data_IF_488045324356
#
_entry.id   IF_488045324356
#
_cell.length_a   1.000
_cell.length_b   1.000
_cell.length_c   1.000
_cell.angle_alpha   90.00
_cell.angle_beta   90.00
_cell.angle_gamma   90.00
#
_symmetry.space_group_name_H-M   'P 1'
#
loop_
_entity.id
_entity.type
_entity.pdbx_description
1 polymer ?
#
# COMPACT_ATOMS: atom_id res chain seq x y z
N UNK A 1 43.81 29.81 20.87
CA UNK A 1 43.81 28.46 21.48
C UNK A 1 42.17 28.18 20.09
N UNK A 2 42.51 27.32 19.20
CA UNK A 2 41.34 26.86 18.73
C UNK A 2 40.65 25.96 19.96
N UNK A 3 39.18 25.20 19.96
CA UNK A 3 38.85 24.33 19.47
C UNK A 3 37.33 24.57 18.82
N UNK A 4 37.59 23.72 17.75
CA UNK A 4 36.00 23.62 16.53
C UNK A 4 35.89 21.77 16.86
N UNK A 5 34.37 21.81 16.87
CA UNK A 5 33.61 20.87 17.12
C UNK A 5 32.17 20.97 17.71
N UNK A 6 31.18 20.99 16.83
CA UNK A 6 31.32 20.13 15.49
C UNK A 6 29.80 20.21 15.24
N UNK A 7 29.54 20.49 14.18
CA UNK A 7 28.45 20.57 13.31
C UNK A 7 28.14 18.78 13.50
N UNK A 8 26.98 18.33 14.18
CA UNK A 8 26.27 17.22 14.05
C UNK A 8 25.39 17.43 12.71
N UNK A 9 25.37 17.44 11.53
CA UNK A 9 24.55 17.26 10.47
C UNK A 9 23.58 15.99 10.99
N UNK A 10 22.51 16.00 11.36
CA UNK A 10 21.28 15.46 11.53
C UNK A 10 21.00 15.35 9.87
N UNK A 11 21.32 14.17 9.18
CA UNK A 11 21.28 13.93 8.09
C UNK A 11 19.67 13.80 7.82
N UNK A 12 18.97 14.77 7.26
CA UNK A 12 17.90 14.81 7.29
C UNK A 12 16.90 13.95 6.76
N UNK A 13 15.97 13.78 7.36
CA UNK A 13 14.74 13.36 6.91
C UNK A 13 14.56 13.89 5.76
N UNK A 14 14.34 13.19 4.69
CA UNK A 14 13.91 13.72 3.49
C UNK A 14 12.19 13.68 3.80
N UNK A 15 11.73 14.89 4.06
CA UNK A 15 9.69 15.15 4.05
C UNK A 15 9.09 14.53 2.81
N UNK A 16 8.36 13.59 3.50
CA UNK A 16 7.10 12.38 3.13
C UNK A 16 6.44 13.65 1.73
N UNK A 17 6.66 13.65 0.81
CA UNK A 17 5.87 14.53 -0.35
C UNK A 17 4.52 13.69 -0.50
N UNK A 18 3.94 14.85 -0.93
CA UNK A 18 2.10 14.48 -1.75
C UNK A 18 2.58 13.66 -2.76
N UNK A 19 1.69 12.69 -3.19
CA UNK A 19 1.61 12.07 -4.07
C UNK A 19 1.56 12.97 -5.82
N UNK A 20 0.79 14.23 -5.14
CA UNK A 20 0.43 14.81 -6.35
C UNK A 20 1.92 16.34 -7.05
N UNK A 21 2.90 15.96 -5.80
CA UNK A 21 4.13 16.80 -6.43
C UNK A 21 5.26 15.69 -6.54
N UNK A 22 4.98 14.39 -6.85
CA UNK A 22 6.18 13.86 -7.35
C UNK A 22 6.06 13.45 -8.84
N UNK A 23 7.68 13.97 -8.93
CA UNK A 23 7.49 14.00 -10.66
C UNK A 23 8.30 13.06 -11.12
N UNK A 24 8.38 12.60 -12.61
CA UNK A 24 8.82 11.49 -12.83
C UNK A 24 10.51 11.24 -13.20
N UNK A 25 11.46 12.24 -11.84
CA UNK A 25 12.76 11.67 -12.14
C UNK A 25 12.51 10.87 -10.65
N UNK A 26 11.87 11.04 -9.52
CA UNK A 26 11.09 10.49 -8.30
C UNK A 26 10.69 8.87 -8.64
N UNK A 27 10.73 8.72 -10.19
CA UNK A 27 10.65 6.87 -10.15
C UNK A 27 11.77 6.33 -10.48
N UNK A 28 12.99 7.35 -10.40
CA UNK A 28 14.66 6.35 -9.73
C UNK A 28 14.53 5.60 -8.26
N UNK A 29 13.80 6.58 -7.39
CA UNK A 29 13.28 5.70 -5.82
C UNK A 29 13.16 4.52 -6.37
N UNK A 30 12.07 4.16 -7.10
CA UNK A 30 12.03 2.69 -7.11
C UNK A 30 13.47 1.64 -7.41
N UNK A 31 14.26 1.83 -8.33
CA UNK A 31 15.47 0.84 -8.47
C UNK A 31 16.24 1.11 -7.29
N UNK A 32 16.38 2.33 -6.67
CA UNK A 32 16.79 2.66 -5.34
C UNK A 32 16.58 2.18 -4.32
N UNK A 33 15.48 1.79 -3.74
CA UNK A 33 15.11 1.03 -3.29
C UNK A 33 14.23 -0.54 -3.56
N UNK A 34 14.92 -1.11 -4.11
CA UNK A 34 14.30 -2.09 -4.78
C UNK A 34 14.47 -3.66 -3.77
N UNK A 35 15.37 -3.30 -3.36
CA UNK A 35 15.39 -4.47 -2.20
C UNK A 35 14.64 -4.67 -1.28
N UNK A 36 14.91 -3.51 -0.89
CA UNK A 36 13.48 -3.18 0.29
C UNK A 36 12.20 -3.28 0.14
N UNK A 37 11.75 -2.93 -1.46
CA UNK A 37 10.08 -3.03 -1.98
C UNK A 37 10.16 -4.50 -2.30
N UNK A 38 11.49 -5.25 -2.22
CA UNK A 38 10.73 -6.54 -2.76
C UNK A 38 10.94 -7.61 -1.39
N UNK A 39 11.75 -7.21 -0.22
CA UNK A 39 11.54 -7.62 1.04
C UNK A 39 10.23 -7.39 1.66
N UNK A 40 9.69 -6.08 1.53
CA UNK A 40 8.47 -5.78 2.24
C UNK A 40 7.19 -6.55 1.13
N UNK A 41 7.26 -6.61 -0.30
CA UNK A 41 6.29 -7.30 -0.79
C UNK A 41 6.00 -8.64 -0.51
N UNK A 42 7.96 -9.32 0.07
CA UNK A 42 7.05 -10.72 0.27
C UNK A 42 6.73 -10.71 1.86
N UNK A 43 7.51 -9.75 2.69
CA UNK A 43 6.28 -9.81 3.52
C UNK A 43 4.75 -10.04 3.93
N UNK A 44 4.47 -8.89 2.88
CA UNK A 44 3.07 -8.43 2.58
C UNK A 44 2.23 -10.22 2.13
N UNK A 45 2.96 -10.30 0.93
CA UNK A 45 2.03 -11.97 0.89
C UNK A 45 2.27 -13.00 1.77
N UNK A 46 2.92 -13.01 3.22
CA UNK A 46 2.52 -13.48 3.82
C UNK A 46 1.27 -13.26 4.50
N UNK A 47 1.51 -11.88 4.66
CA UNK A 47 0.24 -11.02 5.41
C UNK A 47 -1.11 -11.26 4.55
N UNK A 48 -0.92 -11.83 3.64
CA UNK A 48 -2.06 -12.03 2.63
C UNK A 48 -2.48 -13.18 2.20
N UNK A 49 -2.03 -14.15 3.36
CA UNK A 49 -1.72 -15.78 3.56
C UNK A 49 -1.21 -16.20 1.81
N UNK A 50 -0.65 -15.71 1.66
CA UNK A 50 0.14 -15.99 0.10
C UNK A 50 -0.70 -16.22 -1.04
N UNK A 51 -1.76 -15.11 -1.17
CA UNK A 51 -2.17 -14.75 -2.27
C UNK A 51 -1.75 -13.80 -2.72
N UNK A 52 -1.62 -13.50 -4.00
CA UNK A 52 -0.89 -12.97 -5.35
C UNK A 52 -1.82 -12.46 -6.20
N UNK A 53 -1.87 -11.17 -6.41
CA UNK A 53 -2.75 -10.55 -7.09
C UNK A 53 -2.07 -9.56 -8.17
N UNK A 54 -1.93 -10.48 -9.04
CA UNK A 54 -1.08 -9.53 -10.19
C UNK A 54 -1.69 -8.68 -10.96
N UNK A 55 -1.28 -7.42 -11.58
CA UNK A 55 -2.21 -5.92 -11.69
C UNK A 55 -1.78 -5.85 -13.35
N UNK A 56 -2.67 -5.40 -14.02
CA UNK A 56 -2.14 -5.02 -15.32
C UNK A 56 -2.09 -3.54 -15.58
N UNK A 57 -1.21 -3.03 -16.58
CA UNK A 57 -0.74 -1.89 -16.53
C UNK A 57 -1.49 -0.73 -16.15
N UNK A 58 -3.34 -0.74 -16.83
CA UNK A 58 -4.32 -0.04 -16.92
C UNK A 58 -4.95 0.04 -15.46
N UNK A 59 -5.18 -1.10 -14.65
CA UNK A 59 -5.29 -0.99 -12.78
C UNK A 59 -4.36 -0.13 -12.16
N UNK A 60 -3.04 -0.64 -12.13
CA UNK A 60 -2.29 -0.55 -11.64
C UNK A 60 -2.54 1.31 -11.83
N UNK A 61 -2.30 1.98 -13.07
CA UNK A 61 -1.97 3.52 -13.54
C UNK A 61 -3.43 3.74 -12.52
N UNK A 62 -4.82 3.56 -12.96
CA UNK A 62 -5.65 3.99 -12.33
C UNK A 62 -6.09 3.92 -11.03
N UNK A 63 -5.29 2.82 -10.37
CA UNK A 63 -5.03 2.96 -8.64
C UNK A 63 -4.20 4.08 -8.25
N UNK A 64 -2.81 4.54 -9.11
CA UNK A 64 -1.97 5.60 -8.88
C UNK A 64 -2.48 6.91 -8.93
N UNK A 65 -3.47 7.14 -9.82
CA UNK A 65 -3.75 7.83 -9.89
C UNK A 65 -4.63 8.40 -9.05
N UNK A 66 -5.60 7.28 -8.26
CA UNK A 66 -6.57 7.73 -7.19
C UNK A 66 -5.63 7.84 -6.69
N UNK A 67 -5.32 7.81 -6.03
CA UNK A 67 -3.66 7.79 -5.00
C UNK A 67 -3.34 9.39 -5.00
N UNK A 68 -3.23 9.92 -6.12
CA UNK A 68 -3.30 11.30 -6.23
C UNK A 68 -2.08 11.56 -7.24
N UNK A 69 -1.37 10.28 -7.82
CA UNK A 69 -0.12 10.57 -8.53
C UNK A 69 -0.37 11.02 -10.04
N UNK A 70 0.21 12.11 -10.75
CA UNK A 70 0.07 12.80 -11.53
C UNK A 70 -0.30 11.17 -12.59
N UNK A 71 -0.80 11.51 -14.12
CA UNK A 71 -1.09 10.44 -15.32
C UNK A 71 0.12 10.18 -15.91
N UNK A 72 1.12 11.13 -15.68
CA UNK A 72 2.28 11.25 -16.18
C UNK A 72 3.91 10.20 -15.58
N UNK A 73 3.25 9.85 -14.42
CA UNK A 73 3.97 9.28 -13.54
C UNK A 73 3.57 7.58 -12.72
N UNK A 74 1.79 7.68 -12.92
CA UNK A 74 1.23 6.60 -13.12
C UNK A 74 1.51 5.68 -13.85
N UNK A 75 1.54 5.63 -15.10
CA UNK A 75 1.47 5.19 -16.24
C UNK A 75 3.38 4.40 -16.13
N UNK A 76 4.25 5.29 -15.37
CA UNK A 76 5.57 4.46 -15.44
C UNK A 76 5.73 3.44 -14.70
N UNK A 77 4.62 3.30 -13.51
CA UNK A 77 5.16 3.04 -11.98
C UNK A 77 4.99 1.01 -12.85
N UNK A 78 4.25 0.99 -13.24
CA UNK A 78 3.62 -1.01 -13.49
C UNK A 78 5.26 -0.97 -13.93
N UNK A 79 5.97 -1.20 -15.28
CA UNK A 79 7.06 -1.35 -16.00
C UNK A 79 8.30 -0.97 -15.19
N UNK A 80 7.81 -0.12 -14.10
CA UNK A 80 9.37 -0.32 -12.70
C UNK A 80 9.19 -1.23 -11.93
N UNK A 81 8.05 -1.13 -11.16
CA UNK A 81 7.54 -2.78 -10.42
C UNK A 81 8.30 -4.36 -11.61
N UNK A 82 7.03 -3.73 -12.33
CA UNK A 82 7.83 -5.56 -13.06
C UNK A 82 9.62 -5.32 -12.81
N UNK A 83 9.90 -4.87 -13.61
CA UNK A 83 11.47 -4.87 -13.54
C UNK A 83 11.99 -5.26 -12.16
N UNK A 84 11.63 -5.01 -10.84
CA UNK A 84 12.11 -5.70 -9.85
C UNK A 84 12.10 -7.09 -9.61
N UNK A 85 11.34 -7.87 -10.52
CA UNK A 85 11.36 -9.51 -10.38
C UNK A 85 11.09 -10.12 -8.90
N UNK A 86 10.20 -9.21 -8.46
CA UNK A 86 9.33 -9.64 -7.61
C UNK A 86 9.15 -11.08 -7.25
N UNK A 87 8.03 -10.88 -8.41
CA UNK A 87 6.72 -12.16 -8.69
C UNK A 87 7.03 -12.34 -9.99
N UNK A 88 6.88 -13.55 -10.97
CA UNK A 88 7.22 -14.04 -12.03
C UNK A 88 5.69 -14.74 -12.32
N UNK A 89 4.77 -14.93 -13.07
CA UNK A 89 4.00 -16.06 -13.51
C UNK A 89 4.42 -17.13 -14.11
N UNK A 90 4.28 -18.35 -14.37
CA UNK A 90 4.75 -19.66 -15.18
C UNK A 90 3.12 -19.98 -16.21
N UNK A 91 3.25 -20.03 -17.08
CA UNK A 91 2.72 -20.10 -18.43
C UNK A 91 2.81 -21.34 -19.89
N UNK A 92 2.19 -21.63 -20.61
CA UNK A 92 2.77 -22.16 -21.57
C UNK A 92 3.87 -21.45 -22.23
N UNK A 93 3.39 -19.84 -22.86
CA UNK A 93 4.28 -18.92 -23.16
C UNK A 93 5.74 -18.64 -22.37
N UNK A 94 5.50 -19.09 -21.46
CA UNK A 94 7.04 -18.71 -20.51
C UNK A 94 6.89 -18.35 -19.40
N UNK A 95 8.10 -17.57 -18.45
CA UNK A 95 8.16 -17.14 -17.34
C UNK A 95 7.85 -15.71 -17.61
N UNK A 96 7.33 -14.77 -17.09
CA UNK A 96 7.59 -13.31 -17.15
C UNK A 96 7.08 -12.72 -15.79
N UNK A 97 7.26 -11.49 -15.36
CA UNK A 97 8.08 -10.39 -14.23
C UNK A 97 6.04 -9.55 -14.28
N UNK A 98 5.94 -9.49 -13.41
CA UNK A 98 4.20 -8.82 -13.05
C UNK A 98 4.36 -7.96 -11.96
N UNK A 99 3.67 -6.93 -12.06
CA UNK A 99 3.22 -6.20 -10.54
C UNK A 99 2.43 -6.73 -9.93
N UNK A 100 2.14 -6.52 -8.51
CA UNK A 100 1.37 -6.95 -7.73
C UNK A 100 0.90 -5.75 -7.04
N UNK A 101 -0.40 -6.36 -6.47
CA UNK A 101 -0.76 -5.25 -4.84
C UNK A 101 0.30 -5.18 -3.95
N UNK A 102 1.33 -6.32 -3.73
CA UNK A 102 1.83 -6.37 -2.64
C UNK A 102 3.20 -5.36 -2.81
N UNK A 103 3.69 -5.05 -4.14
CA UNK A 103 4.94 -4.33 -4.37
C UNK A 103 4.68 -2.92 -4.95
N UNK A 104 2.69 -2.98 -5.05
CA UNK A 104 2.28 -1.68 -5.27
C UNK A 104 2.31 -0.43 -4.30
N UNK A 105 1.74 -1.07 -2.93
CA UNK A 105 1.73 -0.55 -1.66
C UNK A 105 3.19 0.19 -1.27
N UNK A 106 3.90 -0.83 -1.15
CA UNK A 106 5.41 0.03 -1.02
C UNK A 106 6.10 0.74 -1.56
N UNK A 107 5.70 0.31 -3.33
CA UNK A 107 6.51 1.25 -4.51
C UNK A 107 5.69 2.89 -3.80
N UNK A 108 4.21 3.22 -3.48
CA UNK A 108 4.11 4.16 -4.10
C UNK A 108 4.09 4.90 -2.56
N UNK A 109 4.36 4.33 -1.18
CA UNK A 109 5.30 5.21 -0.33
C UNK A 109 7.02 5.18 -0.48
N UNK A 110 7.88 4.41 -1.47
CA UNK A 110 8.91 4.58 -1.20
C UNK A 110 8.89 6.24 -2.71
N UNK A 111 8.12 6.10 -3.67
CA UNK A 111 7.81 7.14 -4.26
C UNK A 111 7.60 8.59 -3.91
N UNK A 112 6.85 8.49 -2.12
CA UNK A 112 6.34 9.71 -1.78
C UNK A 112 7.74 10.09 -0.47
N UNK A 113 9.21 8.97 -0.34
CA UNK A 113 9.87 9.67 0.29
C UNK A 113 10.10 8.42 1.53
N UNK A 114 9.19 7.19 1.63
CA UNK A 114 9.39 6.55 2.72
C UNK A 114 10.50 5.41 2.54
N UNK A 115 11.23 5.44 3.36
CA UNK A 115 13.15 4.83 3.51
C UNK A 115 12.77 3.52 4.44
N UNK A 116 12.39 3.65 4.95
CA UNK A 116 11.83 2.36 6.05
C UNK A 116 10.07 2.03 6.01
N UNK A 117 10.24 0.44 5.60
CA UNK A 117 8.92 0.16 4.95
C UNK A 117 7.91 -0.36 6.60
N UNK A 118 8.49 -0.69 7.98
CA UNK A 118 8.40 -1.49 8.67
C UNK A 118 7.52 -0.69 9.57
N UNK A 119 7.57 0.64 9.78
CA UNK A 119 7.11 1.64 10.80
C UNK A 119 6.38 2.76 9.79
N UNK A 120 6.23 2.40 8.74
CA UNK A 120 5.60 3.22 7.77
C UNK A 120 4.25 3.97 8.49
N UNK A 121 3.16 3.03 9.10
CA UNK A 121 2.14 3.10 9.75
C UNK A 121 2.05 3.13 10.86
N UNK A 122 2.87 3.34 11.66
CA UNK A 122 3.22 3.44 13.15
C UNK A 122 2.69 4.37 13.78
N UNK A 123 2.22 5.28 13.37
CA UNK A 123 1.58 6.19 13.75
C UNK A 123 -0.37 6.03 13.91
N UNK A 124 -0.47 4.85 13.48
CA UNK A 124 -2.02 4.47 12.89
C UNK A 124 -2.63 3.52 14.04
N UNK A 125 -3.70 3.81 14.93
CA UNK A 125 -3.77 2.73 15.96
C UNK A 125 -5.40 3.01 16.13
N UNK A 126 -6.28 1.54 16.81
CA UNK A 126 -7.57 2.00 17.04
C UNK A 126 -7.81 3.31 17.48
N UNK A 127 -7.09 3.95 18.30
CA UNK A 127 -7.85 5.17 18.55
C UNK A 127 -8.32 6.15 17.18
N UNK A 128 -6.75 6.01 16.63
CA UNK A 128 -7.05 7.41 15.46
C UNK A 128 -7.69 6.81 13.93
N UNK A 129 -7.43 5.62 13.64
CA UNK A 129 -7.53 5.28 12.53
C UNK A 129 -9.07 5.82 11.61
N UNK A 130 -9.90 5.17 12.72
CA UNK A 130 -11.40 6.10 12.08
C UNK A 130 -11.08 7.53 12.02
N UNK A 131 -11.16 8.23 12.71
CA UNK A 131 -11.09 9.86 12.56
C UNK A 131 -9.80 10.39 10.93
N UNK A 132 -8.71 9.49 10.82
CA UNK A 132 -8.46 9.61 9.79
C UNK A 132 -8.69 9.08 8.66
N UNK A 133 -9.40 8.16 8.66
CA UNK A 133 -10.10 7.68 7.23
C UNK A 133 -11.71 8.41 6.68
N UNK A 134 -11.99 9.28 8.18
CA UNK A 134 -13.04 10.14 8.31
C UNK A 134 -12.96 11.13 7.85
N UNK A 135 -11.52 11.74 7.89
CA UNK A 135 -11.12 13.07 7.25
C UNK A 135 -10.52 12.79 5.37
N UNK A 136 -10.48 11.62 5.58
CA UNK A 136 -9.64 11.26 3.98
C UNK A 136 -11.23 10.49 3.47
N UNK A 137 -12.51 10.66 3.23
CA UNK A 137 -13.27 9.96 2.81
C UNK A 137 -13.45 9.89 1.23
N UNK A 138 -13.42 11.11 0.42
CA UNK A 138 -12.61 11.18 -0.43
C UNK A 138 -11.51 10.62 -1.14
N UNK A 139 -10.39 10.78 -0.47
CA UNK A 139 -9.77 9.77 -1.05
C UNK A 139 -9.76 7.85 -1.12
N UNK A 140 -10.41 7.31 0.01
CA UNK A 140 -10.83 7.11 0.27
C UNK A 140 -11.77 5.85 -0.79
N UNK A 141 -12.84 6.87 -1.37
CA UNK A 141 -14.00 6.52 -2.13
C UNK A 141 -13.16 6.58 -3.71
N UNK A 142 -12.12 7.57 -3.84
CA UNK A 142 -11.71 7.33 -4.89
C UNK A 142 -11.29 6.28 -5.23
N UNK A 143 -10.07 5.73 -4.32
CA UNK A 143 -9.13 4.84 -4.54
C UNK A 143 -9.88 3.62 -4.71
N UNK A 144 -11.17 2.97 -3.70
CA UNK A 144 -12.05 2.15 -3.95
C UNK A 144 -12.99 1.97 -5.10
N UNK A 145 -12.84 2.92 -5.40
CA UNK A 145 -13.64 2.70 -6.99
C UNK A 145 -12.82 2.62 -8.34
N UNK A 146 -11.36 3.32 -7.88
CA UNK A 146 -10.37 2.62 -8.87
C UNK A 146 -10.09 0.84 -8.74
N UNK A 147 -10.21 0.15 -7.71
CA UNK A 147 -10.20 -0.73 -8.11
C UNK A 147 -10.60 -1.85 -8.43
N UNK A 148 -10.11 -2.50 -9.09
CA UNK A 148 -11.08 -4.09 -10.31
C UNK A 148 -12.25 -4.63 -9.62
N UNK A 149 -12.93 -4.77 -10.50
CA UNK A 149 -15.01 -5.23 -10.04
C UNK A 149 -14.49 -6.57 -8.94
N UNK A 150 -12.97 -7.28 -9.07
CA UNK A 150 -12.90 -8.74 -8.33
C UNK A 150 -12.80 -8.14 -6.87
N UNK A 151 -11.78 -7.28 -6.36
CA UNK A 151 -11.43 -7.05 -5.34
C UNK A 151 -12.76 -6.56 -4.18
N UNK A 152 -14.17 -6.09 -4.99
CA UNK A 152 -15.11 -6.49 -3.99
C UNK A 152 -15.88 -7.67 -3.47
N UNK A 153 -15.20 -8.64 -4.46
CA UNK A 153 -16.23 -10.41 -4.41
C UNK A 153 -15.06 -11.24 -3.50
N UNK A 154 -13.63 -10.71 -3.15
CA UNK A 154 -13.16 -11.53 -2.46
C UNK A 154 -13.09 -11.55 -1.09
N UNK A 155 -12.93 -12.36 -0.45
CA UNK A 155 -13.42 -11.79 1.19
C UNK A 155 -11.85 -12.23 2.15
N UNK A 156 -11.30 -11.93 2.78
CA UNK A 156 -10.75 -11.92 3.88
C UNK A 156 -10.80 -12.20 5.18
N UNK A 157 -10.54 -12.98 6.18
CA UNK A 157 -10.19 -12.58 7.39
C UNK A 157 -9.96 -11.27 7.84
N UNK A 158 -10.73 -10.89 8.73
CA UNK A 158 -10.38 -9.79 9.17
C UNK A 158 -8.63 -9.54 10.38
N UNK A 159 -8.05 -10.57 10.38
CA UNK A 159 -6.87 -10.70 10.83
C UNK A 159 -5.40 -10.60 9.91
N UNK A 160 -6.00 -10.57 8.45
CA UNK A 160 -5.88 -10.57 7.36
C UNK A 160 -5.28 -9.25 7.14
N UNK A 161 -6.51 -8.28 7.23
CA UNK A 161 -6.67 -6.60 7.35
C UNK A 161 -5.70 -6.31 8.21
N UNK A 162 -5.64 -6.71 9.67
CA UNK A 162 -4.74 -6.48 10.99
C UNK A 162 -3.54 -6.72 10.32
N UNK A 163 -2.93 -8.06 9.83
CA UNK A 163 -1.51 -8.07 9.70
C UNK A 163 -1.00 -7.52 8.06
N UNK A 164 -1.34 -7.18 7.39
CA UNK A 164 -0.94 -6.36 6.18
C UNK A 164 -1.39 -4.62 6.61
N UNK A 165 -1.67 -4.23 7.66
CA UNK A 165 -1.66 -3.29 8.24
C UNK A 165 -0.31 -3.10 9.29
N UNK A 166 -0.36 -4.30 10.01
CA UNK A 166 1.01 -4.36 11.03
C UNK A 166 2.29 -4.61 9.91
N UNK A 167 1.83 -5.28 8.91
CA UNK A 167 3.17 -5.12 7.90
C UNK A 167 3.93 -4.17 7.81
N UNK A 168 3.19 -2.52 8.34
CA UNK A 168 3.86 -1.43 7.56
C UNK A 168 3.95 -0.72 9.38
N UNK A 169 3.42 -1.07 10.08
CA UNK A 169 3.49 -1.24 11.69
C UNK A 169 2.57 -0.52 12.59
N UNK A 170 1.12 -0.76 11.67
CA UNK A 170 0.27 -0.42 12.64
C UNK A 170 -0.63 -0.85 13.38
N UNK A 171 -1.10 -0.65 14.61
CA UNK A 171 -1.55 -1.52 15.74
C UNK A 171 -3.20 -1.00 15.60
N UNK A 172 -3.78 -1.67 14.64
CA UNK A 172 -5.63 -1.52 14.10
C UNK A 172 -5.88 -3.43 14.44
N UNK A 173 -6.58 -3.40 15.70
CA UNK A 173 -7.47 -4.38 15.57
C UNK A 173 -8.12 -5.24 14.85
N UNK A 174 -8.25 -6.63 14.56
CA UNK A 174 -9.51 -7.12 13.20
C UNK A 174 -10.77 -6.51 14.17
N UNK A 175 -11.18 -7.12 15.05
CA UNK A 175 -12.52 -6.46 15.23
C UNK A 175 -13.06 -4.80 14.59
N UNK A 176 -11.77 -3.81 15.02
CA UNK A 176 -12.02 -2.36 14.76
C UNK A 176 -12.58 -2.63 12.51
N UNK A 177 -11.59 -3.24 12.45
CA UNK A 177 -11.75 -3.19 10.80
C UNK A 177 -12.57 -3.99 9.94
N UNK A 178 -13.35 -4.66 11.20
CA UNK A 178 -14.77 -5.49 10.59
C UNK A 178 -15.56 -4.68 10.37
N UNK A 179 -15.50 -3.67 11.48
CA UNK A 179 -16.70 -2.51 11.92
C UNK A 179 -16.64 -1.30 10.78
N UNK A 180 -15.34 -0.88 10.72
CA UNK A 180 -15.09 -0.09 9.53
C UNK A 180 -15.41 -0.61 7.88
N UNK A 181 -15.55 -1.75 7.99
CA UNK A 181 -15.98 -2.13 6.32
C UNK A 181 -17.10 -1.97 6.58
N UNK A 182 -18.33 -1.89 7.19
CA UNK A 182 -19.10 -1.33 7.26
C UNK A 182 -19.58 0.12 6.95
N UNK A 183 -18.99 0.64 7.90
CA UNK A 183 -18.96 2.43 7.85
C UNK A 183 -18.32 2.26 6.40
N UNK A 184 -17.51 1.99 5.33
CA UNK A 184 -17.30 2.91 4.55
C UNK A 184 -17.39 2.32 3.06
N UNK A 185 -18.97 1.67 3.81
CA UNK A 185 -19.86 1.25 2.28
C UNK A 185 -18.96 0.06 1.47
N UNK A 186 -18.01 -0.99 2.21
CA UNK A 186 -17.44 -2.10 1.51
C UNK A 186 -18.49 -2.98 2.03
N UNK A 187 -18.17 -3.96 1.60
CA UNK A 187 -19.20 -5.50 2.30
C UNK A 187 -17.93 -5.97 3.18
N UNK A 188 -18.47 -6.60 4.38
CA UNK A 188 -18.65 -7.42 5.12
C UNK A 188 -19.24 -8.85 5.58
N UNK A 189 -18.73 -9.91 5.49
CA UNK A 189 -19.62 -11.21 5.46
C UNK A 189 -19.26 -11.90 7.22
N UNK A 190 -20.49 -12.65 7.21
CA UNK A 190 -20.32 -13.89 8.25
C UNK A 190 -21.14 -15.08 7.28
N UNK A 191 -20.34 -16.57 7.71
CA UNK A 191 -20.58 -17.51 7.25
C UNK A 191 -21.50 -18.27 8.23
N UNK A 192 -22.25 -19.55 7.97
CA UNK A 192 -22.79 -20.09 9.30
C UNK A 192 -22.00 -20.22 10.46
N UNK A 193 -20.79 -20.55 9.90
CA UNK A 193 -20.09 -20.85 11.11
C UNK A 193 -19.54 -19.28 12.30
N UNK A 194 -19.95 -18.76 11.46
CA UNK A 194 -19.72 -16.80 12.19
C UNK A 194 -18.25 -16.74 11.72
N UNK A 195 -17.85 -17.10 10.86
CA UNK A 195 -16.15 -15.82 10.68
C UNK A 195 -16.85 -15.26 9.52
N UNK A 196 -16.08 -14.01 10.14
CA UNK A 196 -16.06 -12.88 9.78
C UNK A 196 -15.10 -13.11 8.42
N UNK A 197 -15.19 -11.74 7.59
CA UNK A 197 -14.65 -11.50 6.22
C UNK A 197 -14.99 -9.54 5.89
N UNK A 198 -14.09 -9.57 5.22
CA UNK A 198 -14.11 -8.22 4.67
C UNK A 198 -13.16 -8.31 3.32
N UNK A 199 -13.68 -7.36 2.19
CA UNK A 199 -13.04 -7.75 0.87
C UNK A 199 -11.63 -7.15 0.80
N UNK A 200 -11.32 -7.74 -0.17
CA UNK A 200 -9.55 -7.50 -0.46
C UNK A 200 -9.85 -5.75 -0.42
N UNK A 201 -11.10 -5.32 -1.48
CA UNK A 201 -11.01 -3.91 -1.82
C UNK A 201 -10.98 -2.79 -0.45
N UNK A 202 -11.44 -3.32 0.70
CA UNK A 202 -12.04 -2.60 1.76
C UNK A 202 -10.59 -2.76 2.40
N UNK A 203 -9.32 -3.57 2.12
CA UNK A 203 -7.76 -3.68 2.76
C UNK A 203 -7.34 -2.68 2.27
N UNK A 204 -7.29 -2.49 0.57
CA UNK A 204 -7.02 -1.87 -0.12
C UNK A 204 -7.06 -0.60 0.26
N UNK A 205 -8.52 -0.05 0.10
CA UNK A 205 -8.77 1.44 0.46
C UNK A 205 -8.29 1.87 1.73
N UNK A 206 -8.43 1.22 3.05
CA UNK A 206 -7.58 1.34 4.16
C UNK A 206 -5.99 1.87 3.97
N UNK A 207 -5.70 0.92 3.40
CA UNK A 207 -3.81 0.41 3.56
C UNK A 207 -3.34 1.90 2.52
N UNK A 208 -3.93 1.81 1.93
CA UNK A 208 -3.57 2.97 0.48
C UNK A 208 -4.08 4.76 1.03
N UNK A 209 -5.40 5.03 1.64
CA UNK A 209 -5.55 6.03 2.46
C UNK A 209 -4.73 6.58 3.40
N UNK A 210 -4.68 5.43 3.97
CA UNK A 210 -3.29 5.83 4.95
C UNK A 210 -1.81 5.90 4.75
N UNK A 211 -1.60 5.14 3.87
CA UNK A 211 -0.19 5.67 3.17
C UNK A 211 0.38 6.89 2.50
N UNK A 212 -1.41 7.53 2.04
CA UNK A 212 -1.37 8.90 1.70
C UNK A 212 -1.35 10.08 2.26
N UNK A 213 -1.49 9.63 3.46
CA UNK A 213 -1.71 10.55 4.72
C UNK A 213 -0.67 10.89 5.41
N UNK A 214 0.52 10.09 5.19
CA UNK A 214 1.89 9.96 5.26
C UNK A 214 2.71 11.40 5.15
#
# INVERSE_FOLDING_TARGET
MSRIHGMENVVGAESIIAASIVDADALRKIPENADGIKAKAMELTDSWAGVMFALTPEELTTIAVAVGFSQNVAEKIHGKISALNYATTQGAQGRWSIATYHSLDVTLMALRGVESFDDALASFNDSNVRKVLDANQETFQRIKQSLPAHAARMNFKPETAAAVLAAFGAEVSPDLLYELATKYDTTSVIDLEGRRGVTVEFIRSVTLTLASTL
#
